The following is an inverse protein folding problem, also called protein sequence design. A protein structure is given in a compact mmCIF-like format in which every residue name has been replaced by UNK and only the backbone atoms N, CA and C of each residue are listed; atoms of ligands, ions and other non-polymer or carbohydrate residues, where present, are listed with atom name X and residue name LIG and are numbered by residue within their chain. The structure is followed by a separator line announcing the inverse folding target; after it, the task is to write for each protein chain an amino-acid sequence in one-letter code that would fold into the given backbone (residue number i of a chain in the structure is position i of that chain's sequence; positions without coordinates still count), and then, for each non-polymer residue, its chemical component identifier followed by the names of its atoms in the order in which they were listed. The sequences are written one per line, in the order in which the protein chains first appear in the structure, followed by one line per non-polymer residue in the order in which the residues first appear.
data_IF_559642772941
#
_entry.id   IF_559642772941
#
_cell.length_a   1.000
_cell.length_b   1.000
_cell.length_c   1.000
_cell.angle_alpha   90.00
_cell.angle_beta   90.00
_cell.angle_gamma   90.00
#
_symmetry.space_group_name_H-M   'P 1'
#
loop_
_entity.id
_entity.type
_entity.pdbx_description
1 polymer ?
#
# COMPACT_ATOMS: atom_id res chain seq x y z
N UNK A 1 5.02 5.38 30.26
CA UNK A 1 5.33 6.05 28.52
C UNK A 1 5.00 5.10 27.06
N UNK A 2 5.65 4.13 27.45
CA UNK A 2 6.03 3.02 26.38
C UNK A 2 4.09 2.44 25.62
N UNK A 3 3.10 2.63 27.01
CA UNK A 3 1.84 2.03 26.98
C UNK A 3 1.23 3.15 26.40
N UNK A 4 1.29 3.85 26.65
CA UNK A 4 1.11 5.19 25.71
C UNK A 4 1.08 5.52 24.29
N UNK A 5 2.27 5.38 23.84
CA UNK A 5 2.96 5.11 22.84
C UNK A 5 2.42 4.39 21.93
N UNK A 6 2.56 3.08 22.01
CA UNK A 6 1.60 2.05 21.61
C UNK A 6 -0.29 1.91 21.24
N UNK A 7 -0.45 2.36 22.53
CA UNK A 7 -2.08 2.85 22.17
C UNK A 7 -2.75 3.83 21.51
N UNK A 8 -1.53 4.89 21.06
CA UNK A 8 -1.92 5.77 19.89
C UNK A 8 -1.16 5.40 18.66
N UNK A 9 -0.08 4.95 18.54
CA UNK A 9 -0.30 3.94 17.58
C UNK A 9 -0.95 2.93 17.04
N UNK A 10 -1.83 2.53 17.65
CA UNK A 10 -2.77 1.62 17.81
C UNK A 10 -4.09 2.27 17.65
N UNK A 11 -4.20 3.33 17.65
CA UNK A 11 -5.43 3.98 17.54
C UNK A 11 -5.76 3.85 16.17
N UNK A 12 -7.43 3.53 16.07
CA UNK A 12 -8.25 3.45 14.86
C UNK A 12 -8.00 4.59 14.23
N UNK A 13 -8.10 5.79 14.95
CA UNK A 13 -8.13 7.08 14.37
C UNK A 13 -6.86 7.47 13.50
N UNK A 14 -5.49 7.15 13.78
CA UNK A 14 -4.77 7.39 13.43
C UNK A 14 -4.46 6.09 12.08
N UNK A 15 -4.79 5.20 12.29
CA UNK A 15 -4.87 3.95 11.01
C UNK A 15 -5.81 4.76 9.89
N UNK A 16 -7.35 5.24 9.96
CA UNK A 16 -7.74 5.82 9.49
C UNK A 16 -7.67 6.95 8.58
N UNK A 17 -6.74 7.98 9.26
CA UNK A 17 -5.85 8.99 8.47
C UNK A 17 -4.74 8.42 8.09
N UNK A 18 -4.28 7.60 7.99
CA UNK A 18 -2.62 6.66 7.20
C UNK A 18 -3.91 6.12 6.11
N UNK A 19 -4.89 5.49 5.70
CA UNK A 19 -5.15 5.13 5.17
C UNK A 19 -5.94 6.54 3.98
N UNK A 20 -6.87 7.34 4.63
CA UNK A 20 -7.11 8.11 3.67
C UNK A 20 -5.89 8.95 2.99
N UNK A 21 -4.88 9.22 3.40
CA UNK A 21 -3.71 9.95 3.08
C UNK A 21 -2.74 8.99 2.20
N UNK A 22 -2.88 7.86 1.84
CA UNK A 22 -1.97 6.75 0.85
C UNK A 22 -3.65 6.69 -0.09
N UNK A 23 -4.91 6.76 0.36
CA UNK A 23 -5.67 6.86 -0.96
C UNK A 23 -5.74 8.70 -1.70
N UNK A 24 -5.34 9.19 -1.01
CA UNK A 24 -5.07 10.65 -1.96
C UNK A 24 -3.24 10.87 -2.50
N UNK A 25 -2.51 10.01 -1.96
CA UNK A 25 -1.41 9.98 -2.96
C UNK A 25 -1.64 8.54 -4.26
N UNK A 26 -1.99 7.59 -3.67
CA UNK A 26 -2.87 6.72 -5.24
C UNK A 26 -3.71 7.88 -6.04
N UNK A 27 -4.50 8.43 -5.29
CA UNK A 27 -5.01 9.45 -6.61
C UNK A 27 -4.51 10.40 -7.41
N UNK A 28 -3.45 10.95 -6.72
CA UNK A 28 -2.67 12.14 -7.25
C UNK A 28 -2.37 11.01 -8.45
N UNK A 29 -1.51 9.88 -7.98
CA UNK A 29 -0.37 8.98 -9.43
C UNK A 29 -1.42 8.84 -10.21
N UNK A 30 -2.70 8.35 -9.96
CA UNK A 30 -3.78 7.76 -10.92
C UNK A 30 -3.93 9.09 -11.97
N UNK A 31 -3.93 10.59 -11.30
CA UNK A 31 -3.94 11.78 -12.38
C UNK A 31 -2.85 12.01 -12.92
N UNK A 32 -1.87 11.88 -12.09
CA UNK A 32 -0.78 12.17 -13.05
C UNK A 32 -0.18 11.18 -14.13
N UNK A 33 -0.46 9.98 -13.78
CA UNK A 33 -0.43 8.97 -14.89
C UNK A 33 -1.46 9.04 -16.25
N UNK A 34 -2.14 9.65 -15.89
CA UNK A 34 -3.47 10.15 -16.82
C UNK A 34 -3.10 11.31 -17.61
N UNK A 35 -2.52 12.29 -16.94
CA UNK A 35 -2.30 13.11 -17.80
C UNK A 35 -0.70 13.09 -18.96
N UNK A 36 -0.17 12.15 -18.03
CA UNK A 36 1.38 12.20 -18.65
C UNK A 36 1.51 10.88 -20.00
N UNK A 37 0.34 10.01 -19.80
CA UNK A 37 0.38 8.76 -20.60
C UNK A 37 1.57 7.81 -20.68
N UNK A 38 2.16 7.89 -19.41
CA UNK A 38 3.32 7.64 -18.76
C UNK A 38 3.14 6.99 -17.61
N UNK A 39 3.42 5.66 -17.77
CA UNK A 39 3.38 5.27 -16.25
C UNK A 39 4.82 4.96 -15.43
N UNK A 40 5.77 4.78 -16.05
CA UNK A 40 7.13 5.36 -15.77
C UNK A 40 7.03 6.62 -15.16
N UNK A 41 6.75 7.89 -15.63
CA UNK A 41 6.39 9.29 -14.85
C UNK A 41 5.96 9.12 -13.69
N UNK A 42 4.79 8.68 -13.83
CA UNK A 42 3.67 8.50 -12.27
C UNK A 42 4.95 7.68 -11.23
N UNK A 43 5.35 6.52 -11.61
CA UNK A 43 6.29 5.85 -10.94
C UNK A 43 7.35 6.60 -10.21
N UNK A 44 8.02 7.68 -10.67
CA UNK A 44 9.51 8.71 -9.93
C UNK A 44 8.71 9.06 -9.58
N UNK A 45 7.68 10.26 -9.98
CA UNK A 45 6.89 11.07 -9.38
C UNK A 45 5.70 11.02 -7.78
N UNK A 46 5.18 9.81 -7.90
CA UNK A 46 4.20 9.40 -6.72
C UNK A 46 4.77 8.30 -6.04
N UNK A 47 5.20 6.83 -6.57
CA UNK A 47 5.58 6.17 -6.24
C UNK A 47 6.62 5.87 -5.56
N UNK A 48 7.93 6.66 -5.83
CA UNK A 48 9.30 6.23 -5.32
C UNK A 48 9.67 7.74 -4.61
N UNK A 49 8.15 8.43 -3.78
CA UNK A 49 8.73 9.39 -3.14
C UNK A 49 8.59 8.75 -2.15
N UNK A 50 9.67 9.26 -1.25
CA UNK A 50 10.12 9.66 0.51
C UNK A 50 8.45 9.51 1.16
N UNK A 51 7.38 10.54 0.77
CA UNK A 51 5.87 10.31 1.43
C UNK A 51 4.95 9.44 1.10
N UNK A 52 5.43 8.38 0.25
CA UNK A 52 4.20 7.10 -0.41
C UNK A 52 5.32 6.09 0.79
N UNK A 53 6.69 6.00 0.87
CA UNK A 53 6.87 4.85 1.45
C UNK A 53 7.21 5.20 3.09
N UNK A 54 6.62 6.72 3.31
CA UNK A 54 6.58 6.74 4.44
C UNK A 54 5.07 6.52 5.31
N UNK A 55 4.26 6.71 4.09
CA UNK A 55 2.33 6.49 4.67
C UNK A 55 2.89 5.35 4.74
N UNK A 56 3.42 4.53 3.63
CA UNK A 56 3.20 2.75 3.65
C UNK A 56 4.03 2.25 4.89
N UNK A 57 5.12 3.02 5.30
CA UNK A 57 5.75 2.46 6.73
C UNK A 57 5.07 2.31 7.77
N UNK A 58 3.58 3.85 7.68
CA UNK A 58 3.41 4.11 9.01
C UNK A 58 1.98 3.16 9.32
N UNK A 59 1.82 2.84 7.77
CA UNK A 59 0.40 1.62 8.05
C UNK A 59 0.96 0.37 8.31
N UNK A 60 2.22 0.23 8.14
CA UNK A 60 2.62 -1.02 8.33
C UNK A 60 2.39 -0.98 10.10
N UNK A 61 3.74 -0.04 10.31
CA UNK A 61 3.60 0.41 12.14
C UNK A 61 2.46 -0.16 12.75
N UNK A 62 1.80 1.00 12.19
CA UNK A 62 -0.16 1.21 12.98
C UNK A 62 -0.64 -0.73 13.17
N UNK A 63 -0.59 -1.16 11.43
CA UNK A 63 -0.94 -2.57 12.07
C UNK A 63 -0.38 -3.91 12.76
N UNK A 64 0.76 -3.52 12.93
CA UNK A 64 1.62 -4.20 14.43
C UNK A 64 1.19 -3.61 15.30
N UNK A 65 0.99 -2.70 15.74
CA UNK A 65 0.74 -1.86 16.97
C UNK A 65 -0.49 -2.67 17.40
N UNK A 66 -1.56 -2.46 16.43
CA UNK A 66 -2.91 -3.10 16.73
C UNK A 66 -2.75 -4.66 17.22
N UNK A 67 -2.23 -5.06 16.36
CA UNK A 67 -1.84 -6.51 16.56
C UNK A 67 -1.55 -6.83 18.03
N UNK A 68 -0.38 -6.22 18.58
CA UNK A 68 0.19 -6.43 19.69
C UNK A 68 -0.16 -5.68 20.93
N UNK A 69 -1.65 -4.68 20.48
CA UNK A 69 -2.23 -4.01 21.74
C UNK A 69 -3.59 -5.22 22.11
N UNK A 70 -3.96 -6.19 20.86
CA UNK A 70 -4.70 -7.05 21.35
C UNK A 70 -4.58 -8.26 21.68
N UNK A 71 -3.31 -8.60 22.71
CA UNK A 71 -2.49 -9.96 22.95
C UNK A 71 -3.20 -10.04 24.14
N UNK A 72 -4.01 -11.35 24.38
CA UNK A 72 -3.71 -12.65 24.00
C UNK A 72 -4.79 -12.82 22.94
N UNK A 73 -4.43 -13.55 21.63
CA UNK A 73 -5.56 -13.94 20.67
C UNK A 73 -6.33 -14.98 21.26
N UNK A 74 -7.22 -15.25 21.43
CA UNK A 74 -8.32 -16.03 21.58
C UNK A 74 -8.69 -16.50 20.29
N UNK A 75 -8.84 -17.88 20.05
CA UNK A 75 -9.27 -18.87 18.68
C UNK A 75 -11.13 -18.05 17.75
N UNK A 76 -11.88 -17.22 18.18
CA UNK A 76 -12.85 -16.56 18.19
C UNK A 76 -12.02 -15.30 17.38
N UNK A 77 -10.94 -14.91 17.46
CA UNK A 77 -10.10 -13.50 16.92
C UNK A 77 -9.67 -13.85 15.93
N UNK A 78 -9.91 -15.33 15.15
CA UNK A 78 -8.73 -15.66 14.06
C UNK A 78 -8.96 -14.62 12.79
N UNK A 79 -9.71 -14.39 12.36
CA UNK A 79 -10.39 -13.76 11.35
C UNK A 79 -10.05 -11.90 11.23
N UNK A 80 -9.61 -11.53 12.49
CA UNK A 80 -9.13 -10.35 12.88
C UNK A 80 -7.65 -10.13 12.78
N UNK A 81 -7.18 -11.45 12.90
CA UNK A 81 -5.63 -11.74 13.26
C UNK A 81 -5.05 -12.35 11.70
N UNK A 82 -5.59 -13.20 10.83
CA UNK A 82 -5.77 -13.24 9.58
C UNK A 82 -5.55 -12.13 8.49
N UNK A 83 -6.80 -11.10 8.87
CA UNK A 83 -6.95 -9.99 8.15
C UNK A 83 -5.88 -9.30 8.20
N UNK A 84 -5.52 -9.02 9.42
CA UNK A 84 -3.76 -8.11 9.96
C UNK A 84 -2.80 -8.63 9.01
N UNK A 85 -2.32 -10.31 9.19
CA UNK A 85 -1.38 -10.54 8.66
C UNK A 85 -1.62 -10.46 7.19
N UNK A 86 -2.72 -11.17 6.34
CA UNK A 86 -2.75 -11.06 5.14
C UNK A 86 -2.23 -9.50 4.56
N UNK A 87 -3.01 -8.62 5.26
CA UNK A 87 -1.98 -7.13 4.59
C UNK A 87 -0.48 -7.26 4.73
N UNK A 88 -0.18 -7.24 6.14
CA UNK A 88 1.10 -7.20 6.51
C UNK A 88 1.97 -7.68 5.35
N UNK A 89 1.85 -9.10 5.06
CA UNK A 89 2.14 -10.22 4.01
C UNK A 89 2.02 -9.50 2.88
N UNK A 90 0.86 -8.61 2.00
CA UNK A 90 0.72 -7.80 0.98
C UNK A 90 1.33 -6.24 1.21
N UNK A 91 1.82 -6.23 2.14
CA UNK A 91 2.81 -5.02 2.22
C UNK A 91 3.97 -5.18 1.82
N UNK A 92 4.76 -6.51 2.56
CA UNK A 92 5.59 -7.31 1.94
C UNK A 92 5.73 -7.50 1.27
N UNK A 93 4.94 -8.45 -0.15
CA UNK A 93 4.83 -8.11 -1.45
C UNK A 93 5.36 -6.79 -2.16
N UNK A 94 4.32 -6.04 -1.75
CA UNK A 94 4.78 -4.55 -2.46
C UNK A 94 5.77 -4.09 -2.27
N UNK A 95 6.74 -3.96 -1.46
CA UNK A 95 8.45 -4.21 -1.31
C UNK A 95 8.95 -4.56 -2.12
N UNK A 96 8.77 -6.01 -2.37
CA UNK A 96 9.58 -6.45 -3.01
C UNK A 96 9.13 -6.47 -4.87
N UNK A 97 8.01 -6.12 -4.90
CA UNK A 97 7.46 -5.57 -6.34
C UNK A 97 8.44 -4.00 -6.79
N UNK A 98 8.40 -3.67 -5.35
CA UNK A 98 9.39 -2.32 -5.72
C UNK A 98 10.63 -2.73 -6.37
N UNK A 99 11.33 -3.55 -5.31
CA UNK A 99 12.81 -3.69 -5.98
C UNK A 99 12.57 -4.53 -7.07
N UNK A 100 12.09 -5.56 -7.49
CA UNK A 100 12.25 -6.69 -7.90
C UNK A 100 11.68 -7.08 -9.14
N UNK A 101 10.53 -5.87 -9.18
CA UNK A 101 8.93 -6.28 -10.15
C UNK A 101 9.46 -5.60 -11.83
N UNK A 102 9.61 -6.55 -12.28
CA UNK A 102 9.54 -6.82 -13.56
C UNK A 102 7.96 -5.61 -14.22
N UNK A 103 8.35 -4.65 -14.64
CA UNK A 103 6.99 -3.93 -15.52
C UNK A 103 7.10 -4.12 -17.10
N UNK A 104 5.72 -4.85 -17.38
CA UNK A 104 5.47 -5.03 -18.97
C UNK A 104 4.61 -3.82 -19.13
N UNK A 105 5.33 -3.30 -20.20
CA UNK A 105 4.40 -1.92 -21.24
C UNK A 105 3.85 -2.92 -22.44
N UNK A 106 2.68 -2.44 -22.79
CA UNK A 106 2.09 -3.25 -24.20
C UNK A 106 1.52 -2.07 -24.67
N UNK A 107 2.56 -1.57 -25.58
CA UNK A 107 1.38 -0.35 -26.63
C UNK A 107 0.68 -1.18 -27.62
N UNK A 108 -0.94 -0.47 -27.58
CA UNK A 108 -2.23 -0.73 -28.34
C UNK A 108 -2.45 0.56 -29.14
N UNK A 109 -2.47 0.25 -30.33
CA UNK A 109 -2.88 1.10 -30.89
C UNK A 109 -4.53 1.29 -31.78
N UNK A 110 -4.75 2.45 -31.11
CA UNK A 110 -6.30 2.34 -31.40
C UNK A 110 -6.30 2.05 -32.72
N UNK A 111 -7.17 1.30 -32.90
CA UNK A 111 -7.95 0.54 -33.99
C UNK A 111 -7.70 -0.76 -34.95
N UNK A 112 -6.85 -1.31 -34.10
CA UNK A 112 -6.27 -2.83 -34.39
C UNK A 112 -7.13 -3.65 -33.47
N UNK A 113 -7.57 -4.64 -34.11
CA UNK A 113 -8.59 -5.71 -33.82
C UNK A 113 -7.51 -7.09 -33.28
N UNK A 114 -6.95 -7.23 -32.71
CA UNK A 114 -6.28 -8.33 -32.69
C UNK A 114 -4.82 -8.67 -33.63
N UNK A 115 -3.96 -8.37 -33.40
CA UNK A 115 -2.73 -9.49 -34.06
C UNK A 115 -1.68 -9.89 -32.87
N UNK A 116 -1.56 -10.57 -32.42
CA UNK A 116 -0.58 -11.72 -32.36
C UNK A 116 0.49 -11.33 -31.46
N UNK A 117 0.57 -11.06 -30.32
CA UNK A 117 1.93 -10.97 -29.39
C UNK A 117 2.78 -12.50 -29.35
N UNK A 118 3.66 -12.68 -29.80
CA UNK A 118 4.57 -13.74 -30.42
C UNK A 118 5.42 -13.65 -29.08
#
# INVERSE_FOLDING_TARGET
MMKKVLKFLASLKLAVVIILALAALTAVGTIVEAKFNDATVARKLVYDTVWMYTVMGALATSLIAVMVDRWPWKARHSSFVFAHIGIIFLLIGSVMTMKYGIDGSMRVPMGQSNQYLV
#
